data_IF_150095874082
#
_entry.id   IF_150095874082
#
_cell.length_a   1.000
_cell.length_b   1.000
_cell.length_c   1.000
_cell.angle_alpha   90.00
_cell.angle_beta   90.00
_cell.angle_gamma   90.00
#
_symmetry.space_group_name_H-M   'P 1'
#
loop_
_entity.id
_entity.type
_entity.pdbx_description
1 polymer ?
#
# COMPACT_ATOMS: atom_id res chain seq x y z
N UNK A 1 8.30 -6.10 -13.36
CA UNK A 1 9.19 -5.25 -12.17
C UNK A 1 8.93 -6.60 -10.89
N UNK A 2 9.59 -5.93 -9.32
CA UNK A 2 10.07 -6.70 -8.53
C UNK A 2 8.53 -7.43 -8.29
N UNK A 3 7.52 -6.37 -7.62
CA UNK A 3 6.43 -7.35 -7.39
C UNK A 3 5.98 -8.25 -8.05
N UNK A 4 5.99 -8.53 -9.43
CA UNK A 4 5.04 -9.33 -9.91
C UNK A 4 6.71 -10.61 -9.95
N UNK A 5 7.55 -10.44 -9.61
CA UNK A 5 8.96 -11.44 -9.22
C UNK A 5 8.33 -11.94 -7.94
N UNK A 6 8.00 -11.29 -6.78
CA UNK A 6 7.30 -11.72 -5.59
C UNK A 6 6.44 -12.17 -5.58
N UNK A 7 5.21 -11.71 -6.41
CA UNK A 7 4.03 -12.36 -6.73
C UNK A 7 4.25 -14.52 -6.62
N UNK A 8 4.99 -14.23 -8.25
CA UNK A 8 5.61 -15.38 -8.95
C UNK A 8 5.93 -16.38 -7.45
N UNK A 9 6.73 -16.02 -7.12
CA UNK A 9 7.63 -16.64 -5.98
C UNK A 9 6.33 -16.96 -4.89
N UNK A 10 5.87 -16.79 -4.31
CA UNK A 10 4.05 -16.36 -3.13
C UNK A 10 3.43 -17.22 -3.93
N UNK A 11 3.05 -17.37 -5.09
CA UNK A 11 1.97 -18.65 -5.85
C UNK A 11 2.76 -19.68 -5.90
N UNK A 12 3.64 -19.65 -6.53
CA UNK A 12 4.36 -21.28 -6.16
C UNK A 12 4.63 -21.61 -4.93
N UNK A 13 5.13 -20.86 -4.19
CA UNK A 13 5.16 -22.23 -2.90
C UNK A 13 4.17 -21.62 -1.96
N UNK A 14 2.87 -21.45 -2.47
CA UNK A 14 1.25 -21.81 -1.77
C UNK A 14 1.53 -20.41 -0.61
N UNK A 15 2.56 -19.49 -0.83
CA UNK A 15 2.71 -18.66 0.74
C UNK A 15 1.16 -17.13 0.43
N UNK A 16 0.57 -17.20 -1.05
CA UNK A 16 -0.01 -16.39 -1.51
C UNK A 16 -1.40 -16.07 -0.70
N UNK A 17 -1.98 -17.74 -0.61
CA UNK A 17 -3.51 -17.79 0.94
C UNK A 17 -2.62 -17.51 1.82
N UNK A 18 -1.88 -17.26 2.60
CA UNK A 18 -1.57 -16.77 3.88
C UNK A 18 -1.64 -15.40 4.21
N UNK A 19 -1.06 -14.61 3.09
CA UNK A 19 -0.72 -13.21 3.25
C UNK A 19 -1.60 -12.19 2.26
N UNK A 20 -1.80 -11.24 2.74
CA UNK A 20 -2.37 -9.68 2.43
C UNK A 20 -1.78 -9.13 1.23
N UNK A 21 -1.42 -9.24 -0.20
CA UNK A 21 -0.44 -9.16 -1.02
C UNK A 21 -1.32 -7.67 -1.73
N UNK A 22 -0.90 -6.56 -1.81
CA UNK A 22 -1.35 -5.37 -3.07
C UNK A 22 -0.36 -5.07 -3.26
N UNK A 23 0.13 -4.91 -4.49
CA UNK A 23 1.42 -4.63 -4.68
C UNK A 23 1.04 -3.28 -5.55
N UNK A 24 1.62 -2.22 -4.94
CA UNK A 24 1.40 -0.64 -6.11
C UNK A 24 2.59 -0.77 -7.13
N UNK A 25 2.10 -0.11 -8.09
CA UNK A 25 3.26 0.02 -8.74
C UNK A 25 2.61 1.58 -10.08
N UNK A 26 3.11 1.75 -10.70
CA UNK A 26 3.17 3.37 -11.81
C UNK A 26 1.63 2.84 -12.76
N UNK A 27 0.43 3.88 -12.37
CA UNK A 27 -0.46 3.25 -12.74
C UNK A 27 -0.54 3.95 -14.53
N UNK A 28 -1.31 2.60 -15.00
CA UNK A 28 -1.04 3.30 -16.88
C UNK A 28 -2.25 4.11 -17.36
N UNK A 29 -1.53 5.73 -16.69
CA UNK A 29 -2.14 6.87 -17.29
C UNK A 29 -0.82 7.92 -17.51
N UNK A 30 -1.12 9.08 -18.38
CA UNK A 30 -0.02 10.06 -18.16
C UNK A 30 0.08 10.71 -16.60
N UNK A 31 0.83 11.17 -16.12
CA UNK A 31 1.29 11.64 -14.99
C UNK A 31 1.88 13.63 -15.53
N UNK A 32 1.81 14.26 -14.89
CA UNK A 32 2.17 15.58 -15.71
C UNK A 32 3.42 15.98 -15.38
N UNK A 33 4.41 16.62 -15.99
CA UNK A 33 5.56 17.33 -15.70
C UNK A 33 5.58 17.94 -14.32
N UNK A 34 6.36 17.42 -13.21
CA UNK A 34 6.47 18.49 -12.23
C UNK A 34 7.64 18.08 -11.38
N UNK A 35 7.51 18.19 -9.93
CA UNK A 35 8.54 17.99 -9.29
C UNK A 35 8.51 16.37 -8.86
N UNK A 36 9.76 15.71 -8.61
CA UNK A 36 9.46 14.22 -8.39
C UNK A 36 8.63 13.48 -7.05
N UNK A 37 8.48 14.18 -6.22
CA UNK A 37 7.68 14.41 -4.99
C UNK A 37 6.14 13.87 -5.13
N UNK A 38 6.03 15.52 -6.24
CA UNK A 38 4.87 15.91 -6.37
C UNK A 38 3.86 14.35 -7.34
N UNK A 39 5.04 14.02 -8.43
CA UNK A 39 4.34 12.92 -9.75
C UNK A 39 4.31 11.33 -8.65
N UNK A 40 4.83 11.45 -7.58
CA UNK A 40 4.84 10.18 -7.11
C UNK A 40 3.79 9.93 -6.40
N UNK A 41 2.99 11.38 -5.47
CA UNK A 41 1.74 11.41 -4.63
C UNK A 41 0.92 11.94 -5.92
N UNK A 42 1.02 12.06 -6.95
CA UNK A 42 -0.44 12.06 -8.56
C UNK A 42 -0.47 10.61 -8.44
N UNK A 43 0.94 9.16 -8.72
CA UNK A 43 0.79 8.21 -9.08
C UNK A 43 0.12 7.27 -7.69
N UNK A 44 0.27 7.91 -6.52
CA UNK A 44 0.07 6.66 -5.10
C UNK A 44 0.96 6.33 -4.65
N UNK A 45 2.21 6.69 -5.22
CA UNK A 45 3.73 6.01 -4.37
C UNK A 45 4.22 5.99 -3.50
N UNK A 46 3.43 7.44 -3.08
CA UNK A 46 4.25 8.46 -1.65
C UNK A 46 4.34 6.88 -0.55
N UNK A 47 5.46 7.58 0.41
CA UNK A 47 4.85 6.65 2.14
C UNK A 47 3.56 7.04 2.39
N UNK A 48 2.69 7.46 2.81
CA UNK A 48 1.34 8.04 3.16
C UNK A 48 0.37 7.17 2.37
N UNK A 49 0.67 7.07 1.18
CA UNK A 49 -0.69 6.01 0.02
C UNK A 49 0.25 4.70 0.27
N UNK A 50 1.64 4.35 0.84
CA UNK A 50 1.75 2.57 1.17
C UNK A 50 1.44 2.44 2.30
N UNK A 51 1.97 3.57 3.38
CA UNK A 51 0.59 3.38 5.12
C UNK A 51 -0.43 2.77 4.84
N UNK A 52 -1.21 4.04 4.51
CA UNK A 52 -2.65 3.35 3.72
C UNK A 52 -3.07 2.21 3.15
N UNK A 53 -2.42 1.84 2.30
CA UNK A 53 -2.34 0.44 1.81
C UNK A 53 -2.26 -0.48 2.40
N UNK A 54 -1.27 -1.01 3.15
CA UNK A 54 -1.01 -1.96 4.22
C UNK A 54 -2.22 -2.25 5.33
N UNK A 55 -2.37 -0.69 5.94
CA UNK A 55 -3.61 -0.54 6.78
C UNK A 55 -4.46 -1.23 6.36
N UNK A 56 -5.39 -0.76 4.93
CA UNK A 56 -6.48 -0.97 4.56
C UNK A 56 -6.24 -2.84 3.58
N UNK A 57 -5.21 -3.31 3.40
CA UNK A 57 -4.59 -4.54 3.49
C UNK A 57 -5.20 -5.51 4.87
N UNK A 58 -5.09 -4.74 6.15
CA UNK A 58 -5.09 -4.98 7.26
C UNK A 58 -6.57 -5.31 7.60
N UNK A 59 -7.68 -4.69 6.82
CA UNK A 59 -8.65 -4.10 7.48
C UNK A 59 -8.74 -2.82 8.62
N UNK A 60 -7.80 -2.24 8.46
CA UNK A 60 -7.42 -0.89 9.96
C UNK A 60 -8.33 -0.26 8.89
N UNK A 61 -8.90 0.07 7.65
CA UNK A 61 -9.15 1.48 7.40
C UNK A 61 -10.59 2.34 8.28
N UNK A 62 -10.37 3.60 8.23
CA UNK A 62 -11.11 4.40 9.21
C UNK A 62 -12.81 4.72 8.78
N UNK A 63 -13.36 3.15 8.72
CA UNK A 63 -15.13 3.15 8.33
C UNK A 63 -15.14 2.52 10.02
N UNK A 64 -15.50 3.07 10.82
CA UNK A 64 -16.47 2.56 12.04
C UNK A 64 -15.38 2.35 13.05
N UNK A 65 -14.27 2.24 13.64
CA UNK A 65 -13.76 2.50 15.22
C UNK A 65 -12.43 3.45 15.50
N UNK A 66 -13.39 4.04 16.51
CA UNK A 66 -12.05 5.36 17.24
C UNK A 66 -11.13 4.39 17.45
N UNK A 67 -10.52 3.14 17.77
CA UNK A 67 -9.82 2.81 18.65
C UNK A 67 -8.34 2.11 17.76
N UNK A 68 -7.78 3.28 16.63
CA UNK A 68 -7.12 3.04 15.86
C UNK A 68 -5.21 3.73 16.99
N UNK A 69 -5.64 5.05 17.52
CA UNK A 69 -5.24 5.83 19.25
C UNK A 69 -4.94 4.40 19.83
N UNK A 70 -5.59 3.32 20.02
CA UNK A 70 -5.06 2.48 21.33
C UNK A 70 -4.76 1.20 20.67
N UNK A 71 -4.21 0.82 19.39
CA UNK A 71 -3.41 -0.34 19.10
C UNK A 71 -2.06 0.07 18.83
N UNK A 72 -1.66 1.67 18.23
CA UNK A 72 -0.36 1.94 17.73
C UNK A 72 0.41 2.39 18.70
N UNK A 73 -0.53 2.66 20.29
CA UNK A 73 0.37 3.50 21.24
C UNK A 73 0.49 5.07 20.87
N UNK A 74 0.01 5.76 19.97
CA UNK A 74 0.57 6.88 19.84
C UNK A 74 -0.54 7.66 20.87
N UNK A 75 0.09 8.74 21.70
CA UNK A 75 -0.56 9.41 22.51
C UNK A 75 -1.00 11.15 21.58
N UNK A 76 -1.80 11.64 21.97
CA UNK A 76 -2.87 12.54 21.19
C UNK A 76 -1.97 13.71 20.75
#
# INVERSE_FOLDING_TARGET
>A
GFGAYVMHHLARTGLLDSVRFRPMTLPDRFIDHNTQDAQYREAGLDATAIAATALHALGLHESAHPQIKATIGLKA
#
